data_IF_004879079311
#
_entry.id   IF_004879079311
#
_cell.length_a   1.000
_cell.length_b   1.000
_cell.length_c   1.000
_cell.angle_alpha   90.00
_cell.angle_beta   90.00
_cell.angle_gamma   90.00
#
_symmetry.space_group_name_H-M   'P 1'
#
loop_
_entity.id
_entity.type
_entity.pdbx_description
1 polymer ?
#
# COMPACT_ATOMS: atom_id res chain seq x y z
N UNK A 1 -7.56 10.90 5.53
CA UNK A 1 -6.35 10.06 5.49
C UNK A 1 -6.50 8.76 6.07
N UNK A 2 -5.56 7.79 5.71
CA UNK A 2 -5.12 6.74 6.31
C UNK A 2 -3.70 6.64 6.77
N UNK A 3 -2.83 6.47 7.75
CA UNK A 3 -1.88 5.80 8.46
C UNK A 3 -1.32 4.71 7.75
N UNK A 4 0.30 4.69 7.80
CA UNK A 4 0.58 3.85 7.48
C UNK A 4 0.58 2.80 8.86
N UNK A 5 0.08 1.15 8.58
CA UNK A 5 0.50 0.19 9.81
C UNK A 5 2.03 -0.05 10.81
N UNK A 6 2.94 0.59 9.29
CA UNK A 6 4.49 0.16 9.71
C UNK A 6 5.07 1.15 10.27
N UNK A 7 4.77 2.58 9.99
CA UNK A 7 5.48 3.49 10.42
C UNK A 7 4.43 4.85 11.21
N UNK A 8 3.07 4.91 11.22
CA UNK A 8 2.27 5.68 11.41
C UNK A 8 2.37 7.31 10.27
N UNK A 9 2.75 6.99 9.82
CA UNK A 9 2.81 8.09 8.30
C UNK A 9 1.59 8.24 7.83
N UNK A 10 1.16 9.40 7.21
CA UNK A 10 0.13 9.78 6.72
C UNK A 10 0.28 9.62 5.65
N UNK A 11 -1.11 8.72 4.98
CA UNK A 11 -1.28 8.18 3.33
C UNK A 11 -2.50 8.89 2.97
N UNK A 12 -2.17 9.59 1.95
CA UNK A 12 -3.09 9.94 0.86
C UNK A 12 -3.53 8.85 0.21
N UNK A 13 -5.02 8.47 0.51
CA UNK A 13 -5.49 7.27 0.24
C UNK A 13 -5.64 7.19 -1.60
N UNK A 14 -6.13 8.34 -1.90
CA UNK A 14 -6.78 9.25 -3.44
C UNK A 14 -5.29 8.98 -4.08
N UNK A 15 -4.57 9.39 -3.87
CA UNK A 15 -3.09 9.26 -4.61
C UNK A 15 -2.96 7.97 -5.06
N UNK A 16 -2.35 7.16 -3.57
CA UNK A 16 -2.22 5.55 -3.59
C UNK A 16 -2.84 4.44 -4.10
N UNK A 17 -4.66 5.00 -4.56
CA UNK A 17 -5.68 4.40 -5.46
C UNK A 17 -5.31 4.55 -6.80
N UNK A 18 -5.14 5.85 -7.53
CA UNK A 18 -5.01 6.60 -8.38
C UNK A 18 -4.05 5.50 -9.54
N UNK A 19 -5.04 5.61 -10.70
CA UNK A 19 -4.51 4.97 -11.72
C UNK A 19 -3.39 5.84 -12.23
N UNK A 20 -2.05 5.46 -12.81
CA UNK A 20 -1.05 6.76 -13.28
C UNK A 20 -1.35 6.54 -15.15
N UNK A 21 -1.37 5.17 -15.03
CA UNK A 21 -1.40 4.30 -16.25
C UNK A 21 -1.98 2.83 -16.57
N UNK A 22 -1.62 2.40 -17.76
CA UNK A 22 -2.01 1.18 -17.97
C UNK A 22 -1.25 0.41 -19.05
N UNK A 23 -0.72 -0.98 -18.49
CA UNK A 23 0.10 -1.69 -18.78
C UNK A 23 -0.54 -2.17 -20.51
N UNK A 24 0.07 -2.78 -21.67
CA UNK A 24 0.01 -3.41 -22.59
C UNK A 24 -1.31 -4.19 -22.78
N UNK A 25 -1.57 -5.17 -21.53
CA UNK A 25 -2.40 -5.70 -21.26
C UNK A 25 -3.71 -5.08 -20.52
N UNK A 26 -4.02 -3.78 -20.45
CA UNK A 26 -4.82 -3.41 -19.88
C UNK A 26 -5.02 -3.46 -17.82
N UNK A 27 -3.99 -3.71 -17.37
CA UNK A 27 -3.28 -3.79 -15.66
C UNK A 27 -3.29 -2.50 -15.30
N UNK A 28 -3.91 -1.78 -14.62
CA UNK A 28 -4.37 -0.69 -14.07
C UNK A 28 -2.71 -0.19 -13.64
N UNK A 29 -1.47 0.81 -13.69
CA UNK A 29 -0.79 1.51 -13.21
C UNK A 29 -0.84 1.97 -12.24
N UNK A 30 -0.31 2.21 -10.57
CA UNK A 30 -0.20 2.91 -9.72
C UNK A 30 1.34 3.51 -9.28
N UNK A 31 1.69 4.68 -8.94
CA UNK A 31 2.81 4.65 -8.80
C UNK A 31 2.73 4.47 -7.18
N UNK A 32 4.47 3.64 -7.07
CA UNK A 32 4.58 3.13 -5.82
C UNK A 32 5.38 4.22 -4.32
N UNK A 33 5.17 5.24 -4.89
CA UNK A 33 5.73 6.46 -4.18
C UNK A 33 4.65 7.52 -3.42
N UNK A 34 3.53 7.21 -4.24
CA UNK A 34 2.09 7.61 -3.48
C UNK A 34 1.30 7.00 -2.45
N UNK A 35 1.97 5.59 -2.76
CA UNK A 35 1.72 4.92 -1.76
C UNK A 35 1.57 3.23 -2.11
N UNK A 36 1.54 2.48 -1.39
CA UNK A 36 0.88 1.34 -1.94
C UNK A 36 -0.34 0.41 -0.96
N UNK A 37 -0.77 -0.46 -1.56
CA UNK A 37 -1.68 -1.22 -0.54
C UNK A 37 -1.55 -2.65 -1.07
N UNK A 38 -1.82 -3.93 0.67
CA UNK A 38 -1.56 -5.09 0.16
C UNK A 38 -2.67 -5.52 0.99
N UNK A 39 -3.31 -6.58 0.51
CA UNK A 39 -4.84 -7.60 0.92
C UNK A 39 -4.29 -8.71 1.98
N UNK A 40 -4.36 -8.70 3.41
CA UNK A 40 -3.86 -9.65 4.17
C UNK A 40 -5.46 -10.15 5.10
N UNK A 41 -5.67 -11.14 5.74
CA UNK A 41 -6.42 -11.59 6.60
C UNK A 41 -7.99 -10.80 6.19
N UNK A 42 -8.42 -10.74 4.50
CA UNK A 42 -9.57 -10.49 4.87
C UNK A 42 -9.75 -8.58 4.66
N UNK A 43 -8.99 -8.20 4.52
CA UNK A 43 -8.30 -6.65 4.77
C UNK A 43 -7.55 -6.23 3.84
N UNK A 44 -7.58 -4.77 3.50
CA UNK A 44 -6.84 -4.17 2.82
C UNK A 44 -6.43 -3.14 4.04
N UNK A 45 -4.85 -3.02 3.54
CA UNK A 45 -3.84 -2.43 4.29
C UNK A 45 -3.05 -1.95 3.56
N UNK A 46 -2.53 -0.36 4.07
CA UNK A 46 -2.01 0.43 2.98
C UNK A 46 -0.95 0.97 4.00
N UNK A 47 0.26 1.30 2.89
CA UNK A 47 1.78 1.75 3.34
C UNK A 47 2.02 2.75 2.54
N UNK A 48 3.26 3.77 3.53
CA UNK A 48 3.61 4.81 2.89
C UNK A 48 4.25 4.72 1.10
N UNK A 49 5.10 3.90 1.02
CA UNK A 49 5.82 2.95 -0.11
C UNK A 49 6.08 1.58 0.24
N UNK A 50 7.08 1.44 -0.99
CA UNK A 50 7.33 -0.15 -0.71
C UNK A 50 8.10 -1.12 0.15
N UNK A 51 9.14 -0.53 0.96
CA UNK A 51 9.50 -0.51 2.03
C UNK A 51 8.72 -1.29 3.31
N UNK A 52 7.88 -0.33 3.39
CA UNK A 52 6.93 -0.79 4.10
C UNK A 52 6.17 -1.52 3.80
N UNK A 53 5.67 -1.79 2.53
CA UNK A 53 4.81 -2.84 2.18
C UNK A 53 5.85 -4.25 2.40
N UNK A 54 6.74 -4.15 1.81
CA UNK A 54 8.03 -5.04 2.29
C UNK A 54 8.01 -6.10 3.93
N UNK A 55 8.28 -4.61 4.66
CA UNK A 55 8.32 -5.19 5.87
C UNK A 55 6.96 -5.72 6.50
N UNK A 56 6.06 -5.36 6.10
CA UNK A 56 4.73 -5.99 6.76
C UNK A 56 4.92 -7.71 5.99
N UNK A 57 5.20 -7.34 4.69
CA UNK A 57 4.97 -8.56 4.23
C UNK A 57 5.33 -9.67 4.52
N UNK A 58 6.73 -9.46 5.35
CA UNK A 58 8.16 -9.95 5.87
C UNK A 58 7.40 -10.94 7.17
N UNK A 59 6.62 -9.65 7.86
CA UNK A 59 6.03 -10.54 9.20
C UNK A 59 4.76 -9.41 9.21
N UNK A 60 3.73 -10.05 8.73
CA UNK A 60 2.17 -9.58 8.94
C UNK A 60 1.80 -9.28 10.02
N UNK A 61 2.13 -10.31 11.35
CA UNK A 61 1.87 -10.46 12.39
C UNK A 61 2.16 -9.22 13.56
N UNK A 62 3.13 -9.04 12.82
CA UNK A 62 4.09 -7.57 14.16
C UNK A 62 3.43 -6.46 14.15
N UNK A 63 2.56 -6.43 13.02
CA UNK A 63 2.03 -5.16 12.65
C UNK A 63 0.06 -5.00 12.87
N UNK A 64 -0.20 -6.22 12.61
CA UNK A 64 -1.66 -6.70 13.04
C UNK A 64 -2.22 -7.20 14.17
N UNK A 65 -2.57 -7.32 14.91
CA UNK A 65 -2.76 -7.54 16.09
C UNK A 65 -4.55 -7.77 16.60
#
# INVERSE_FOLDING_TARGET
MRTCIVCDTEIDLEAARSTTGQTTHGADEVDPDAGTRSFYNGEWYYFCGLQCRNNFLAAPTNYVS
#
